data_IF_118138395537
#
_entry.id   IF_118138395537
#
_cell.length_a   1.000
_cell.length_b   1.000
_cell.length_c   1.000
_cell.angle_alpha   90.00
_cell.angle_beta   90.00
_cell.angle_gamma   90.00
#
_symmetry.space_group_name_H-M   'P 1'
#
loop_
_entity.id
_entity.type
_entity.pdbx_description
1 polymer ?
#
# COMPACT_ATOMS: atom_id res chain seq x y z
N UNK A 1 -12.44 -23.66 16.15
CA UNK A 1 -11.31 -22.53 16.91
C UNK A 1 -11.31 -21.83 15.91
N UNK A 2 -11.67 -20.51 16.43
CA UNK A 2 -11.66 -19.47 15.97
C UNK A 2 -10.47 -18.56 16.62
N UNK A 3 -9.55 -18.35 15.25
CA UNK A 3 -8.03 -17.69 15.30
C UNK A 3 -8.75 -16.50 15.38
N UNK A 4 -8.56 -15.35 16.57
CA UNK A 4 -8.63 -13.81 16.53
C UNK A 4 -7.76 -13.37 15.81
N UNK A 5 -7.89 -12.93 14.60
CA UNK A 5 -7.36 -12.23 13.47
C UNK A 5 -6.30 -10.76 14.16
N UNK A 6 -6.59 -10.45 14.70
CA UNK A 6 -6.77 -8.98 15.22
C UNK A 6 -6.46 -8.66 16.97
N UNK A 7 -6.21 -9.50 17.70
CA UNK A 7 -6.24 -9.03 19.26
C UNK A 7 -5.85 -7.95 19.47
N UNK A 8 -4.84 -7.01 19.17
CA UNK A 8 -4.30 -6.10 18.96
C UNK A 8 -5.09 -4.84 18.75
N UNK A 9 -6.19 -4.62 17.94
CA UNK A 9 -7.26 -3.95 18.03
C UNK A 9 -8.35 -4.65 18.78
N UNK A 10 -8.34 -5.18 20.02
CA UNK A 10 -9.34 -5.63 20.62
C UNK A 10 -9.57 -5.02 21.82
N UNK A 11 -8.65 -4.18 22.11
CA UNK A 11 -8.72 -3.55 23.44
C UNK A 11 -9.60 -2.01 23.36
N UNK A 12 -10.57 -1.87 22.21
CA UNK A 12 -11.24 -0.93 22.06
C UNK A 12 -11.87 -1.05 20.49
N UNK A 13 -13.43 -0.56 20.07
CA UNK A 13 -13.22 -0.09 18.89
C UNK A 13 -12.64 0.06 17.89
N UNK A 14 -12.14 -0.58 16.33
CA UNK A 14 -12.07 0.16 15.15
C UNK A 14 -12.51 1.04 15.01
N UNK A 15 -13.42 2.50 14.84
CA UNK A 15 -13.87 2.96 14.11
C UNK A 15 -14.02 3.35 12.48
N UNK A 16 -12.88 3.27 12.09
CA UNK A 16 -12.29 4.11 11.12
C UNK A 16 -11.58 3.35 10.32
N UNK A 17 -11.59 3.19 9.25
CA UNK A 17 -10.04 2.55 8.78
C UNK A 17 -9.98 3.97 7.11
N UNK A 18 -8.69 4.70 7.23
CA UNK A 18 -8.36 5.22 6.29
C UNK A 18 -7.23 4.64 5.03
N UNK A 19 -7.83 4.63 3.84
CA UNK A 19 -6.93 4.06 2.69
C UNK A 19 -6.78 5.65 2.13
N UNK A 20 -4.76 5.74 2.09
CA UNK A 20 -4.38 6.78 0.99
C UNK A 20 -3.74 5.68 -0.05
N UNK A 21 -4.73 4.52 -0.34
CA UNK A 21 -4.46 3.82 -1.89
C UNK A 21 -5.57 3.94 -2.40
N UNK A 22 -5.56 3.60 -3.80
CA UNK A 22 -6.80 3.39 -4.41
C UNK A 22 -6.00 2.28 -5.87
N UNK A 23 -6.25 1.53 -5.52
CA UNK A 23 -6.12 0.44 -7.05
C UNK A 23 -7.13 0.58 -7.91
N UNK A 24 -7.17 1.29 -9.15
CA UNK A 24 -7.98 1.17 -9.87
C UNK A 24 -8.29 0.45 -11.06
N UNK A 25 -9.34 0.46 -11.60
CA UNK A 25 -9.14 -0.54 -12.65
C UNK A 25 -10.81 0.07 -13.44
N UNK A 26 -10.84 0.62 -15.05
CA UNK A 26 -11.89 0.93 -15.63
C UNK A 26 -12.04 -0.03 -16.46
N UNK A 27 -13.29 -1.08 -15.84
CA UNK A 27 -14.31 -2.18 -16.68
C UNK A 27 -15.59 -2.38 -15.59
N UNK A 28 -16.11 -2.74 -16.35
CA UNK A 28 -17.64 -2.45 -15.79
C UNK A 28 -18.12 -3.02 -14.53
N UNK A 29 -17.57 -3.76 -13.73
CA UNK A 29 -17.59 -3.72 -12.60
C UNK A 29 -16.10 -3.28 -11.97
N UNK A 30 -15.80 -2.78 -11.79
CA UNK A 30 -14.11 -1.98 -10.68
C UNK A 30 -14.16 -3.16 -10.05
N UNK A 31 -13.20 -3.87 -10.18
CA UNK A 31 -12.47 -5.08 -9.00
C UNK A 31 -12.22 -3.90 -7.82
N UNK A 32 -12.66 -4.42 -6.42
CA UNK A 32 -12.20 -4.05 -5.26
C UNK A 32 -10.70 -3.98 -5.02
N UNK A 33 -10.35 -2.74 -4.68
CA UNK A 33 -8.88 -2.36 -4.41
C UNK A 33 -8.68 -2.99 -3.24
N UNK A 34 -7.49 -3.08 -2.82
CA UNK A 34 -6.85 -4.03 -1.55
C UNK A 34 -7.59 -3.31 -0.15
N UNK A 35 -7.45 -1.76 -0.03
CA UNK A 35 -7.94 -1.97 0.83
C UNK A 35 -9.40 -1.78 1.24
N UNK A 36 -10.10 -1.79 -0.41
CA UNK A 36 -11.76 -2.09 -0.13
C UNK A 36 -11.94 -3.47 0.30
N UNK A 37 -10.89 -4.55 -0.24
CA UNK A 37 -11.08 -5.81 0.02
C UNK A 37 -10.43 -6.09 1.71
N UNK A 38 -9.97 -5.65 2.05
CA UNK A 38 -9.39 -5.73 3.62
C UNK A 38 -10.68 -5.02 4.22
N UNK A 39 -11.33 -4.21 3.86
CA UNK A 39 -12.72 -3.37 4.70
C UNK A 39 -13.86 -4.49 4.85
N UNK A 40 -13.81 -4.99 3.23
CA UNK A 40 -14.84 -5.88 3.31
C UNK A 40 -14.52 -6.96 1.75
N UNK A 41 -14.30 -7.98 2.27
CA UNK A 41 -14.25 -8.82 0.84
C UNK A 41 -15.34 -9.72 -0.18
N UNK A 42 -15.21 -9.86 -1.04
CA UNK A 42 -16.28 -10.20 -1.83
C UNK A 42 -15.72 -11.76 -1.95
N UNK A 43 -16.31 -12.44 -1.13
CA UNK A 43 -16.71 -13.74 -0.79
C UNK A 43 -17.43 -14.85 -2.39
N UNK A 44 -17.96 -13.66 -2.88
CA UNK A 44 -18.30 -14.17 -4.36
C UNK A 44 -16.79 -14.71 -5.01
N UNK A 45 -16.04 -14.35 -5.28
CA UNK A 45 -14.72 -14.23 -5.65
C UNK A 45 -13.83 -14.54 -4.85
N UNK A 46 -13.22 -14.30 -3.37
CA UNK A 46 -12.70 -15.11 -3.01
C UNK A 46 -13.27 -15.82 -1.72
N UNK A 47 -14.34 -16.74 -1.60
CA UNK A 47 -14.65 -17.45 -1.05
C UNK A 47 -13.50 -17.89 0.07
N UNK A 48 -12.32 -18.16 0.17
CA UNK A 48 -11.26 -18.96 0.48
C UNK A 48 -10.79 -17.60 1.69
N UNK A 49 -11.55 -15.98 1.67
CA UNK A 49 -11.32 -15.02 2.44
C UNK A 49 -12.39 -14.62 3.35
N UNK A 50 -13.46 -15.32 3.16
CA UNK A 50 -15.00 -15.11 4.16
C UNK A 50 -14.33 -15.05 5.61
N UNK A 51 -14.89 -13.75 5.94
CA UNK A 51 -14.89 -13.23 7.35
C UNK A 51 -13.54 -13.26 7.80
N UNK A 52 -13.07 -12.89 6.67
CA UNK A 52 -11.56 -12.80 7.26
C UNK A 52 -11.27 -10.78 6.75
N UNK A 53 -12.29 -10.09 7.04
CA UNK A 53 -12.06 -8.62 6.45
C UNK A 53 -12.25 -7.93 7.96
N UNK A 54 -12.04 -6.90 7.85
CA UNK A 54 -12.77 -5.42 8.96
C UNK A 54 -13.96 -5.54 9.70
N UNK A 55 -15.00 -5.66 8.69
CA UNK A 55 -16.49 -5.76 8.90
C UNK A 55 -16.75 -6.90 9.71
N UNK A 56 -16.33 -8.11 9.46
CA UNK A 56 -16.68 -9.27 10.29
C UNK A 56 -15.89 -8.97 11.58
N UNK A 57 -14.85 -8.49 11.52
CA UNK A 57 -14.39 -8.47 13.22
C UNK A 57 -14.77 -7.17 13.82
N UNK A 58 -15.39 -6.19 12.77
CA UNK A 58 -15.61 -4.85 14.06
C UNK A 58 -16.63 -4.30 13.07
N UNK A 59 -17.93 -4.80 13.27
CA UNK A 59 -19.08 -4.27 12.90
C UNK A 59 -19.97 -3.03 13.27
N UNK A 60 -19.43 -2.01 12.39
CA UNK A 60 -19.55 -0.82 12.65
C UNK A 60 -19.11 -0.01 12.00
N UNK A 61 -17.55 -0.86 11.91
CA UNK A 61 -16.21 0.40 11.50
C UNK A 61 -16.57 0.95 9.76
N UNK A 62 -16.29 2.25 9.84
CA UNK A 62 -16.47 2.98 8.62
C UNK A 62 -15.25 3.03 7.91
N UNK A 63 -15.01 3.08 6.32
CA UNK A 63 -13.79 2.71 5.33
C UNK A 63 -14.30 4.29 4.73
N UNK A 64 -13.32 5.51 4.90
CA UNK A 64 -13.39 6.86 4.52
C UNK A 64 -11.81 6.21 3.20
N UNK A 65 -11.91 5.97 1.80
CA UNK A 65 -11.35 5.97 0.69
C UNK A 65 -10.76 7.79 0.23
N UNK A 66 -9.68 7.75 0.68
CA UNK A 66 -8.95 9.47 0.22
C UNK A 66 -7.90 8.95 -0.84
N UNK A 67 -7.42 8.17 -1.10
CA UNK A 67 -6.93 7.63 -2.01
C UNK A 67 -6.91 8.02 -3.58
N UNK A 68 -6.68 8.29 -4.35
CA UNK A 68 -6.26 8.70 -6.03
C UNK A 68 -5.39 7.50 -6.31
N UNK A 69 -5.87 7.36 -7.71
CA UNK A 69 -5.10 6.98 -8.82
C UNK A 69 -4.18 8.01 -9.53
N UNK A 70 -2.92 7.67 -9.51
CA UNK A 70 -1.99 8.52 -9.94
C UNK A 70 -1.26 9.27 -8.99
N UNK A 71 -2.34 9.50 -7.69
CA UNK A 71 -1.40 10.45 -6.66
C UNK A 71 0.19 10.75 -6.38
N UNK A 72 0.68 11.37 -6.37
CA UNK A 72 1.90 11.35 -5.37
C UNK A 72 2.23 11.90 -4.18
N UNK A 73 3.32 11.89 -3.30
CA UNK A 73 3.21 12.30 -2.18
C UNK A 73 3.00 13.65 -1.90
N UNK A 74 3.07 14.76 -3.19
CA UNK A 74 2.53 15.80 -2.96
C UNK A 74 1.04 16.16 -2.80
N UNK A 75 0.49 15.10 -3.58
CA UNK A 75 -0.89 14.80 -4.20
C UNK A 75 -1.80 14.11 -2.39
N UNK A 76 -0.83 13.63 -1.97
CA UNK A 76 -1.21 13.39 0.02
C UNK A 76 -1.48 14.41 0.43
N UNK A 77 0.09 15.36 0.79
CA UNK A 77 -0.11 16.18 1.54
C UNK A 77 -1.31 17.42 1.50
N UNK A 78 -1.15 17.41 -0.51
CA UNK A 78 -1.99 18.48 -0.51
C UNK A 78 -4.06 18.21 -0.92
N UNK A 79 -4.17 17.27 -1.19
CA UNK A 79 -5.10 16.98 -1.43
C UNK A 79 -6.17 15.58 -0.06
N UNK A 80 -5.21 14.90 0.18
CA UNK A 80 -5.79 13.50 1.06
C UNK A 80 -5.70 14.19 2.72
N UNK A 81 -4.57 14.60 3.18
CA UNK A 81 -4.07 14.46 4.11
C UNK A 81 -5.41 15.62 5.29
N UNK A 82 -5.42 16.94 3.83
CA UNK A 82 -6.72 17.79 4.40
C UNK A 82 -8.03 17.39 4.79
N UNK A 83 -8.51 15.77 4.52
CA UNK A 83 -9.39 15.60 4.50
C UNK A 83 -9.84 14.58 5.91
N UNK A 84 -8.67 14.54 6.69
CA UNK A 84 -8.80 13.64 7.77
C UNK A 84 -8.62 14.17 9.16
N UNK A 85 -10.35 14.25 9.57
CA UNK A 85 -10.39 15.29 10.51
C UNK A 85 -10.07 14.74 11.77
N UNK A 86 -9.44 15.71 12.79
CA UNK A 86 -8.59 15.42 14.17
C UNK A 86 -9.69 14.43 14.58
N UNK A 87 -9.49 13.50 15.23
CA UNK A 87 -9.88 12.26 16.50
C UNK A 87 -9.22 11.31 17.13
N UNK A 88 -9.62 11.09 18.14
CA UNK A 88 -9.23 10.02 19.51
C UNK A 88 -9.48 8.55 19.36
N UNK A 89 -9.96 8.41 18.32
CA UNK A 89 -10.83 7.42 17.55
C UNK A 89 -9.83 5.91 17.44
N UNK A 90 -9.62 4.76 17.87
CA UNK A 90 -8.85 4.04 17.24
C UNK A 90 -8.92 3.98 15.26
N UNK A 91 -8.05 4.17 14.64
CA UNK A 91 -8.06 4.35 13.19
C UNK A 91 -6.72 3.64 12.56
N UNK A 92 -7.10 2.45 11.01
CA UNK A 92 -6.64 1.72 10.88
C UNK A 92 -5.90 2.98 9.85
N UNK A 93 -4.75 3.10 9.27
CA UNK A 93 -4.43 4.02 7.96
C UNK A 93 -3.43 3.28 7.15
N UNK A 94 -3.93 2.54 5.98
CA UNK A 94 -2.84 2.36 4.69
C UNK A 94 -2.60 3.20 3.87
N UNK A 95 -1.25 3.17 3.74
CA UNK A 95 -0.21 4.19 2.97
C UNK A 95 0.58 3.43 2.12
N UNK A 96 0.67 3.32 0.91
CA UNK A 96 1.10 3.37 -0.33
C UNK A 96 1.19 4.46 -1.35
N UNK A 97 2.31 5.24 -1.21
CA UNK A 97 2.49 6.56 -2.38
C UNK A 97 4.02 6.29 -2.47
N UNK A 98 4.07 7.13 -3.54
CA UNK A 98 5.88 7.21 -4.13
C UNK A 98 6.28 6.53 -5.29
N UNK A 99 5.69 5.47 -5.69
CA UNK A 99 5.73 5.24 -7.32
C UNK A 99 5.29 5.64 -8.12
N UNK A 100 4.42 6.31 -8.61
CA UNK A 100 3.87 7.50 -9.31
C UNK A 100 5.02 8.77 -9.04
N UNK A 101 5.89 9.13 -7.99
CA UNK A 101 7.25 9.89 -7.66
C UNK A 101 8.19 9.45 -8.90
N UNK A 102 8.64 8.38 -8.46
CA UNK A 102 9.69 7.64 -8.99
C UNK A 102 9.23 7.46 -10.71
N UNK A 103 8.29 6.91 -11.28
CA UNK A 103 7.63 6.89 -12.34
C UNK A 103 8.38 8.16 -13.03
N UNK A 104 6.59 9.47 -12.71
CA UNK A 104 6.96 10.29 -13.62
C UNK A 104 8.49 11.17 -13.26
N UNK A 105 9.09 10.84 -12.33
CA UNK A 105 10.80 11.44 -12.28
C UNK A 105 11.13 10.98 -13.58
N UNK A 106 11.15 9.61 -13.55
CA UNK A 106 11.98 8.58 -14.67
C UNK A 106 11.52 8.45 -15.76
N UNK A 107 10.55 9.24 -16.47
CA UNK A 107 9.48 9.49 -17.42
C UNK A 107 10.50 10.57 -18.31
N UNK A 108 10.81 11.39 -17.50
CA UNK A 108 11.83 12.71 -18.18
C UNK A 108 13.65 12.10 -18.08
N UNK A 109 13.79 10.84 -18.35
CA UNK A 109 15.14 10.24 -18.49
C UNK A 109 16.32 11.08 -17.58
N UNK A 110 16.18 11.62 -16.63
CA UNK A 110 16.97 12.28 -15.76
C UNK A 110 18.55 11.27 -15.58
N UNK A 111 19.33 12.28 -15.07
CA UNK A 111 20.57 11.43 -14.84
C UNK A 111 19.98 10.73 -13.01
N UNK A 112 21.08 9.47 -12.77
CA UNK A 112 20.33 8.72 -11.79
C UNK A 112 20.67 9.04 -10.49
N UNK A 113 21.49 10.04 -10.35
CA UNK A 113 21.68 11.04 -9.26
C UNK A 113 20.76 11.99 -8.73
N UNK A 114 19.63 12.08 -9.31
CA UNK A 114 18.70 13.35 -9.61
C UNK A 114 17.63 12.14 -9.24
N UNK A 115 17.29 10.68 -9.77
CA UNK A 115 16.19 9.78 -9.28
C UNK A 115 16.60 9.56 -7.24
N UNK A 116 17.58 9.21 -7.14
CA UNK A 116 18.24 9.05 -5.91
C UNK A 116 18.17 10.17 -4.77
N UNK A 117 17.89 11.42 -5.37
CA UNK A 117 17.08 12.23 -4.56
C UNK A 117 16.13 12.62 -4.53
N UNK A 118 15.34 12.45 -5.63
CA UNK A 118 14.10 12.12 -5.65
C UNK A 118 13.40 11.29 -4.32
N UNK A 119 13.93 9.60 -4.74
CA UNK A 119 13.89 9.11 -3.46
C UNK A 119 14.12 9.15 -2.24
N UNK A 120 14.92 9.70 -2.30
CA UNK A 120 15.15 10.63 -0.73
C UNK A 120 14.29 11.43 -0.39
N UNK A 121 13.85 12.46 -1.22
CA UNK A 121 13.38 13.45 -0.90
C UNK A 121 11.56 13.24 -0.62
N UNK A 122 11.18 11.80 -1.30
CA UNK A 122 10.20 11.40 -0.75
C UNK A 122 10.04 10.15 0.55
N UNK A 123 11.22 9.96 0.38
CA UNK A 123 11.44 9.06 2.40
C UNK A 123 11.18 10.13 3.09
N UNK A 124 11.51 11.08 3.32
CA UNK A 124 11.63 12.15 4.08
C UNK A 124 10.01 13.10 4.12
N UNK A 125 9.84 13.16 2.77
CA UNK A 125 8.10 12.94 3.15
C UNK A 125 7.20 12.27 3.61
N UNK A 126 7.30 10.82 3.65
CA UNK A 126 7.12 9.50 4.27
C UNK A 126 7.09 10.19 5.91
N UNK A 127 8.45 10.51 6.67
CA UNK A 127 8.31 10.97 8.03
C UNK A 127 7.39 11.83 8.20
N UNK A 128 7.30 12.99 7.55
CA UNK A 128 6.62 14.24 7.72
C UNK A 128 4.72 13.43 7.60
N UNK A 129 4.58 12.54 6.73
CA UNK A 129 3.46 12.23 6.35
C UNK A 129 2.74 11.21 7.43
N UNK A 130 4.21 10.36 7.82
CA UNK A 130 3.70 9.75 9.30
C UNK A 130 3.36 10.46 10.60
N UNK A 131 4.28 11.57 10.83
CA UNK A 131 3.89 12.61 11.90
C UNK A 131 2.51 13.42 11.87
N UNK A 132 2.70 14.03 10.40
CA UNK A 132 1.00 14.89 10.17
C UNK A 132 -0.05 13.66 10.52
N UNK A 133 -0.40 12.51 10.41
CA UNK A 133 -1.10 11.78 10.41
C UNK A 133 -1.41 11.27 12.10
N UNK A 134 -0.66 10.99 12.92
CA UNK A 134 -0.38 11.19 14.23
C UNK A 134 -0.96 12.56 14.78
N UNK A 135 -0.07 13.28 14.49
CA UNK A 135 -1.36 14.40 15.17
C UNK A 135 -2.56 14.88 15.07
N UNK A 136 -3.03 14.39 14.00
CA UNK A 136 -4.34 14.33 13.26
C UNK A 136 -5.41 13.13 14.23
N UNK A 137 -4.78 11.69 14.43
CA UNK A 137 -5.02 10.70 14.57
C UNK A 137 -4.34 9.92 15.74
N UNK A 138 -4.11 10.34 17.07
CA UNK A 138 -2.58 10.30 18.03
C UNK A 138 -2.92 8.37 18.36
N UNK A 139 -4.25 8.01 17.95
CA UNK A 139 -4.33 6.34 18.04
C UNK A 139 -4.62 5.24 16.85
N UNK A 140 -3.71 6.16 15.66
CA UNK A 140 -3.37 5.59 14.75
C UNK A 140 -2.75 4.27 15.13
N UNK A 141 -3.06 3.18 14.21
CA UNK A 141 -2.36 2.12 13.79
C UNK A 141 -1.86 2.39 11.94
N UNK A 142 -0.63 2.48 11.83
CA UNK A 142 -0.26 3.20 10.30
C UNK A 142 0.17 1.64 9.88
N UNK A 143 -0.31 1.38 8.81
CA UNK A 143 0.14 0.40 7.60
C UNK A 143 0.59 0.88 6.62
N UNK A 144 2.29 0.78 6.82
CA UNK A 144 3.45 1.26 5.26
C UNK A 144 3.53 0.45 4.35
N UNK A 145 3.55 0.59 3.64
CA UNK A 145 3.54 -0.71 2.44
C UNK A 145 4.77 0.14 1.33
N UNK A 146 5.20 -1.48 1.26
CA UNK A 146 6.87 -1.18 0.14
C UNK A 146 6.14 -1.31 -1.15
N UNK A 147 6.82 -0.34 -2.16
CA UNK A 147 6.58 -0.06 -3.58
C UNK A 147 6.93 -1.35 -4.28
N UNK A 148 6.14 -2.13 -4.88
CA UNK A 148 6.02 -2.89 -5.92
C UNK A 148 7.30 -3.05 -7.30
N UNK A 149 8.00 -3.95 -7.49
CA UNK A 149 8.63 -3.74 -8.93
C UNK A 149 8.02 -4.63 -10.21
N UNK A 150 7.11 -3.95 -10.76
CA UNK A 150 6.57 -4.54 -12.09
C UNK A 150 7.31 -5.25 -13.18
N UNK A 151 8.70 -4.73 -12.92
CA UNK A 151 9.31 -5.56 -13.76
C UNK A 151 10.04 -6.78 -13.66
N UNK A 152 10.16 -7.32 -12.46
CA UNK A 152 10.74 -8.39 -11.73
C UNK A 152 11.75 -8.72 -11.63
N UNK A 153 12.66 -7.57 -11.51
CA UNK A 153 14.47 -7.09 -11.87
C UNK A 153 15.19 -7.02 -12.50
N UNK A 154 13.98 -7.31 -13.88
CA UNK A 154 14.77 -6.89 -14.84
C UNK A 154 14.59 -5.13 -15.41
N UNK A 155 13.99 -4.47 -14.79
CA UNK A 155 14.07 -3.13 -14.89
C UNK A 155 13.28 -2.50 -16.11
N UNK A 156 12.70 -3.36 -16.98
CA UNK A 156 12.12 -3.15 -18.06
C UNK A 156 10.41 -3.36 -17.78
N UNK A 157 9.50 -2.68 -18.28
CA UNK A 157 7.90 -3.17 -18.29
C UNK A 157 7.60 -2.69 -19.50
N UNK A 158 6.90 -4.16 -20.15
CA UNK A 158 6.43 -3.93 -21.29
C UNK A 158 5.35 -2.89 -21.53
N UNK A 159 5.34 -1.69 -22.86
CA UNK A 159 4.54 -0.62 -22.78
C UNK A 159 4.73 -0.16 -21.61
N UNK A 160 5.32 0.37 -20.89
CA UNK A 160 5.74 1.62 -19.69
C UNK A 160 7.02 1.96 -20.32
N UNK A 161 7.14 2.73 -20.27
CA UNK A 161 8.31 4.09 -20.47
C UNK A 161 9.30 3.42 -20.90
N UNK A 162 8.66 2.71 -22.05
CA UNK A 162 10.28 1.74 -23.39
C UNK A 162 11.12 2.62 -23.86
N UNK A 163 11.13 3.79 -24.03
CA UNK A 163 11.53 5.36 -24.22
C UNK A 163 12.80 5.73 -23.65
N UNK A 164 12.26 5.35 -21.81
CA UNK A 164 12.87 6.47 -21.05
C UNK A 164 14.32 5.15 -20.73
N UNK A 165 14.40 3.70 -21.33
CA UNK A 165 15.30 2.71 -20.86
C UNK A 165 15.34 1.75 -20.06
N UNK A 166 16.43 1.61 -19.08
CA UNK A 166 16.22 0.73 -17.86
C UNK A 166 16.00 1.38 -16.28
N UNK A 167 14.66 0.74 -15.52
CA UNK A 167 14.29 1.58 -14.49
C UNK A 167 15.86 1.45 -13.62
N UNK A 168 16.18 2.62 -12.67
CA UNK A 168 17.44 2.08 -11.87
C UNK A 168 16.49 1.41 -10.35
N UNK A 169 16.68 0.22 -10.76
CA UNK A 169 16.04 -0.56 -9.49
C UNK A 169 16.44 -0.14 -8.32
N UNK A 170 17.82 0.11 -7.92
CA UNK A 170 18.42 0.45 -6.86
C UNK A 170 18.09 1.85 -6.07
N UNK A 171 17.11 2.08 -6.80
CA UNK A 171 16.41 3.50 -6.73
C UNK A 171 15.29 3.43 -5.73
N UNK A 172 14.76 2.48 -6.14
CA UNK A 172 13.33 1.90 -5.78
C UNK A 172 13.55 1.33 -4.59
N UNK A 173 14.89 0.29 -4.27
CA UNK A 173 15.60 -0.33 -3.24
C UNK A 173 15.57 0.82 -2.14
N UNK A 174 16.29 1.22 -2.51
CA UNK A 174 16.66 2.46 -0.98
C UNK A 174 15.33 3.30 -0.63
N UNK A 175 14.33 3.38 -1.30
CA UNK A 175 12.82 4.38 -1.03
C UNK A 175 12.83 3.30 -0.33
N UNK A 176 12.29 1.56 -0.72
CA UNK A 176 11.73 0.50 0.56
C UNK A 176 12.44 0.23 1.66
N UNK A 177 13.93 0.06 1.30
CA UNK A 177 14.61 0.22 2.51
C UNK A 177 14.18 1.51 3.49
N UNK A 178 14.25 2.72 3.09
CA UNK A 178 13.98 3.68 3.88
C UNK A 178 12.06 3.53 4.50
N UNK A 179 11.60 3.08 3.79
CA UNK A 179 10.26 2.70 4.54
C UNK A 179 10.32 1.37 5.40
N UNK A 180 10.88 0.73 5.15
CA UNK A 180 11.30 -0.60 6.34
C UNK A 180 11.74 0.12 7.27
N UNK A 181 13.22 0.77 7.74
CA UNK A 181 13.30 1.39 8.50
C UNK A 181 11.96 2.60 9.45
N UNK A 182 11.81 2.78 8.60
CA UNK A 182 10.60 4.12 9.24
C UNK A 182 10.00 2.94 9.92
N UNK A 183 9.48 2.06 9.22
CA UNK A 183 8.32 1.31 9.82
C UNK A 183 8.79 0.53 11.29
N UNK A 184 10.43 0.23 11.46
CA UNK A 184 10.88 -0.49 12.21
C UNK A 184 11.26 0.60 13.50
N UNK A 185 11.48 1.81 13.24
CA UNK A 185 11.86 2.76 13.90
C UNK A 185 9.98 3.93 14.69
N UNK A 186 9.40 3.18 14.27
CA UNK A 186 7.85 4.42 14.25
C UNK A 186 7.01 3.52 14.94
N UNK A 187 6.42 3.56 16.67
CA UNK A 187 6.00 2.84 17.67
C UNK A 187 4.48 3.28 16.92
N UNK A 188 3.79 2.02 16.59
CA UNK A 188 2.29 2.16 16.25
C UNK A 188 2.14 2.20 14.61
N UNK A 189 3.52 1.84 13.97
CA UNK A 189 3.39 1.94 12.55
C UNK A 189 3.62 -0.01 11.82
N UNK A 190 3.45 -0.44 11.03
CA UNK A 190 3.66 -2.19 10.95
C UNK A 190 3.84 -2.01 9.14
N UNK A 191 4.92 -2.42 8.78
CA UNK A 191 5.34 -3.14 7.63
C UNK A 191 4.59 -3.86 6.90
N UNK A 192 4.12 -3.51 5.57
CA UNK A 192 3.59 -4.56 4.86
C UNK A 192 4.23 -4.26 3.50
N UNK A 193 5.70 -5.49 3.39
CA UNK A 193 6.69 -5.67 2.29
C UNK A 193 6.06 -6.59 0.93
N UNK A 194 4.78 -5.64 0.43
CA UNK A 194 4.01 -5.96 -0.92
C UNK A 194 5.66 -6.10 -2.26
N UNK A 195 6.89 -5.26 -1.91
CA UNK A 195 7.65 -5.39 -3.02
C UNK A 195 8.51 -6.58 -2.94
N UNK A 196 8.38 -7.45 -1.74
CA UNK A 196 9.34 -9.03 -1.80
C UNK A 196 8.04 -9.84 -1.94
N UNK A 197 6.75 -9.40 -1.72
CA UNK A 197 5.98 -10.59 -2.20
C UNK A 197 5.28 -10.31 -3.93
N UNK A 198 5.72 -9.38 -4.12
CA UNK A 198 5.00 -9.13 -6.07
C UNK A 198 6.14 -9.95 -6.62
N UNK A 199 7.38 -10.24 -6.38
CA UNK A 199 8.67 -10.59 -7.18
C UNK A 199 8.33 -12.00 -7.76
N UNK A 200 8.49 -12.23 -9.22
CA UNK A 200 7.94 -12.95 -9.57
C UNK A 200 6.72 -13.43 -10.56
N UNK A 201 5.87 -11.96 -10.10
CA UNK A 201 4.36 -12.01 -10.48
C UNK A 201 4.45 -10.70 -11.60
N UNK A 202 4.97 -10.18 -12.41
CA UNK A 202 5.24 -9.30 -13.19
C UNK A 202 5.72 -9.65 -13.92
N UNK A 203 6.42 -8.68 -15.09
CA UNK A 203 7.36 -8.86 -16.24
C UNK A 203 7.89 -10.11 -17.01
N UNK A 204 8.55 -10.90 -15.90
CA UNK A 204 9.37 -11.89 -16.39
C UNK A 204 8.37 -13.38 -16.27
N UNK A 205 6.93 -12.98 -15.90
CA UNK A 205 6.03 -14.40 -16.15
C UNK A 205 5.03 -14.23 -17.46
N UNK A 206 4.26 -15.28 -17.65
CA UNK A 206 3.70 -15.25 -18.86
C UNK A 206 2.15 -14.20 -17.74
N UNK A 207 1.63 -13.37 -19.39
CA UNK A 207 -0.04 -12.89 -19.05
C UNK A 207 -0.83 -13.45 -18.17
N UNK A 208 -1.03 -14.68 -17.69
CA UNK A 208 -1.65 -14.93 -17.29
C UNK A 208 -2.03 -15.27 -15.52
N UNK A 209 -0.20 -15.55 -15.78
CA UNK A 209 0.15 -15.60 -13.99
C UNK A 209 0.27 -14.55 -13.32
N UNK A 210 0.54 -13.30 -13.97
CA UNK A 210 0.52 -11.71 -13.71
C UNK A 210 0.00 -11.35 -12.35
N UNK A 211 0.25 -10.85 -11.60
CA UNK A 211 -0.71 -9.90 -10.42
C UNK A 211 -1.12 -8.18 -10.63
N UNK A 212 -0.60 -7.82 -12.38
CA UNK A 212 -0.35 -6.96 -12.76
C UNK A 212 -1.45 -6.56 -14.19
N UNK A 213 -2.71 -5.47 -13.95
CA UNK A 213 -3.36 -5.21 -14.35
C UNK A 213 -2.73 -5.54 -16.34
N UNK A 214 -3.37 -6.31 -17.43
CA UNK A 214 -2.88 -6.24 -18.79
C UNK A 214 -2.77 -5.15 -19.52
N UNK A 215 -3.24 -3.95 -19.25
CA UNK A 215 -3.37 -2.55 -20.11
C UNK A 215 -2.50 -1.69 -19.13
N UNK A 216 -2.34 -1.81 -18.16
CA UNK A 216 -1.42 -0.87 -17.49
C UNK A 216 -0.25 -2.51 -16.31
N UNK A 217 0.54 -2.41 -16.58
CA UNK A 217 1.63 -3.52 -16.17
C UNK A 217 2.15 -2.65 -14.62
N UNK A 218 1.60 -1.49 -14.60
CA UNK A 218 2.31 -0.58 -12.92
C UNK A 218 1.24 -0.95 -12.23
N UNK A 219 0.17 -1.53 -12.25
CA UNK A 219 -1.01 -1.37 -11.75
C UNK A 219 -1.29 -2.81 -11.28
N UNK A 220 -2.06 -3.57 -9.94
CA UNK A 220 -2.10 -4.54 -9.94
C UNK A 220 -3.49 -5.10 -10.69
N UNK A 221 -3.60 -6.10 -10.86
CA UNK A 221 -5.29 -6.89 -11.63
C UNK A 221 -5.63 -7.12 -10.03
N UNK A 222 -6.93 -7.68 -9.98
CA UNK A 222 -7.78 -8.03 -8.99
C UNK A 222 -6.49 -9.27 -8.02
N UNK A 223 -6.08 -9.54 -8.82
CA UNK A 223 -5.20 -10.96 -7.97
C UNK A 223 -4.05 -10.33 -7.35
N UNK A 224 -3.28 -9.45 -7.89
CA UNK A 224 -2.63 -8.44 -7.42
C UNK A 224 -3.07 -7.60 -6.10
N UNK A 225 -4.34 -6.91 -6.26
CA UNK A 225 -5.39 -6.18 -5.01
C UNK A 225 -5.35 -7.17 -3.80
N UNK A 226 -6.02 -8.54 -4.18
CA UNK A 226 -6.15 -9.41 -3.32
C UNK A 226 -4.78 -10.05 -2.54
N UNK A 227 -3.66 -9.70 -3.66
CA UNK A 227 -2.58 -10.41 -2.46
C UNK A 227 -2.15 -9.39 -1.50
N UNK A 228 -2.31 -7.76 -2.12
CA UNK A 228 -1.77 -6.74 -1.39
C UNK A 228 -2.51 -6.90 0.37
N UNK A 229 -3.96 -7.38 0.23
CA UNK A 229 -4.85 -7.29 1.32
C UNK A 229 -3.81 -8.51 1.96
N UNK A 230 -3.90 -9.63 1.25
CA UNK A 230 -3.06 -11.06 2.50
C UNK A 230 -1.65 -10.08 3.29
N UNK A 231 -0.99 -9.92 2.25
CA UNK A 231 0.45 -9.01 2.87
C UNK A 231 -0.22 -8.29 3.98
N UNK A 232 -1.25 -7.08 3.42
CA UNK A 232 -1.65 -6.28 4.96
C UNK A 232 -2.01 -6.94 5.89
N UNK A 233 -2.61 -8.17 5.85
CA UNK A 233 -3.71 -8.35 6.91
C UNK A 233 -2.24 -9.99 8.03
N UNK A 234 -1.50 -9.95 7.13
CA UNK A 234 -0.65 -10.83 7.61
C UNK A 234 0.73 -10.00 8.56
N UNK A 235 0.60 -8.63 8.26
CA UNK A 235 1.42 -7.79 8.40
C UNK A 235 0.88 -7.71 10.21
N UNK A 236 -0.60 -7.47 9.98
CA UNK A 236 -1.66 -6.92 11.35
C UNK A 236 -1.22 -8.09 12.35
N UNK A 237 -1.13 -9.41 11.76
CA UNK A 237 -1.13 -10.42 12.53
C UNK A 237 -0.43 -10.92 12.93
N UNK A 238 0.99 -10.28 12.53
CA UNK A 238 2.03 -11.07 12.94
C UNK A 238 2.55 -9.50 14.16
N UNK A 239 2.06 -8.52 13.90
CA UNK A 239 2.14 -7.43 15.21
C UNK A 239 1.99 -7.70 16.67
N UNK A 240 0.46 -8.54 16.18
CA UNK A 240 -0.21 -8.90 17.17
C UNK A 240 0.03 -9.98 18.26
N UNK A 241 0.93 -10.77 17.64
CA UNK A 241 1.85 -11.90 18.09
C UNK A 241 3.26 -11.41 18.76
N UNK A 242 3.50 -10.75 18.68
CA UNK A 242 4.44 -9.70 19.37
C UNK A 242 4.23 -8.67 20.68
N UNK A 243 3.00 -7.98 20.68
CA UNK A 243 2.40 -7.27 22.01
C UNK A 243 1.90 -7.78 22.55
N UNK A 244 1.12 -9.66 21.79
CA UNK A 244 0.58 -10.54 23.01
C UNK A 244 2.41 -11.73 23.85
N UNK A 245 3.36 -10.91 23.55
CA UNK A 245 4.38 -11.46 24.43
C UNK A 245 4.85 -10.98 25.91
#
# INVERSE_FOLDING_TARGET
>A
MSIDLYPALDAGEVDVAVALERVAHAGAVAPLGAASLLYRNDDTRWPEEQGADLVSYYPGIELHTLATDGATIGDVFGEQMPQIAPSEERTLVTITVGGNDLLSAFANRPRKSLLEAIARDVGEAYEFLVDAVRRTRPNALLLLTTIYDPSDRLGKIPGVLEEAGTLPLSVLEGLNDRLRELAGGTPGAVLADVHAHFLGHGASVPEEERWYWRRSLIEPNAVGASEIRRVWRNALDSRDALDAR
#
